data_IF_597936859838
#
_entry.id   IF_597936859838
#
_cell.length_a   1.000
_cell.length_b   1.000
_cell.length_c   1.000
_cell.angle_alpha   90.00
_cell.angle_beta   90.00
_cell.angle_gamma   90.00
#
_symmetry.space_group_name_H-M   'P 1'
#
loop_
_entity.id
_entity.type
_entity.pdbx_description
1 polymer ?
#
# COMPACT_ATOMS: atom_id res chain seq x y z
N UNK A 1 -10.84 4.47 20.92
CA UNK A 1 -9.86 4.68 21.52
C UNK A 1 -8.51 4.94 20.51
N UNK A 2 -7.49 6.25 20.67
CA UNK A 2 -6.04 6.52 19.73
C UNK A 2 -5.36 6.54 20.52
N UNK A 3 -4.04 6.04 19.78
CA UNK A 3 -2.48 6.39 20.41
C UNK A 3 -1.76 7.22 19.37
N UNK A 4 -0.61 7.94 19.83
CA UNK A 4 0.24 8.79 19.21
C UNK A 4 1.24 7.37 18.61
N UNK A 5 1.90 7.83 17.17
CA UNK A 5 2.60 7.25 16.76
C UNK A 5 4.60 7.17 16.87
N UNK A 6 4.71 6.93 17.70
CA UNK A 6 6.71 6.67 18.19
C UNK A 6 7.13 6.15 17.06
N UNK A 7 7.98 6.62 16.17
CA UNK A 7 8.53 6.57 14.83
C UNK A 7 10.06 5.94 14.83
N UNK A 8 10.53 4.84 14.74
CA UNK A 8 11.94 4.37 15.24
C UNK A 8 12.69 5.02 14.26
N UNK A 9 14.18 5.62 13.94
CA UNK A 9 15.44 5.97 13.59
C UNK A 9 15.40 5.07 12.30
N UNK A 10 15.69 6.05 11.17
CA UNK A 10 15.77 4.68 9.62
C UNK A 10 16.62 5.96 8.87
N UNK A 11 18.34 5.87 9.17
CA UNK A 11 19.07 6.40 8.11
C UNK A 11 19.10 6.42 6.96
N UNK A 12 18.41 5.77 6.04
CA UNK A 12 18.24 5.08 4.51
C UNK A 12 17.47 6.21 4.01
N UNK A 13 16.35 6.68 4.43
CA UNK A 13 15.10 7.31 4.34
C UNK A 13 14.67 8.32 4.92
N UNK A 14 15.91 8.85 6.03
CA UNK A 14 15.95 10.27 6.64
C UNK A 14 17.03 11.03 5.97
N UNK A 15 17.62 10.49 4.92
CA UNK A 15 18.41 11.03 3.97
C UNK A 15 18.30 12.58 3.35
N UNK A 16 16.92 12.99 3.93
CA UNK A 16 17.34 14.70 3.81
C UNK A 16 17.58 15.53 4.84
N UNK A 17 18.85 15.35 5.01
CA UNK A 17 20.06 16.02 5.87
C UNK A 17 19.61 17.73 5.69
N UNK A 18 18.94 18.06 4.68
CA UNK A 18 18.56 19.73 5.54
C UNK A 18 17.37 20.18 3.95
N UNK A 19 16.09 20.20 4.46
CA UNK A 19 14.81 20.65 3.74
C UNK A 19 15.64 22.97 3.74
N UNK A 20 16.66 23.25 4.74
CA UNK A 20 16.81 24.43 5.15
C UNK A 20 18.11 24.97 4.99
N UNK A 21 18.64 24.34 4.94
CA UNK A 21 20.06 24.96 4.83
C UNK A 21 20.78 25.97 3.80
N UNK A 22 20.13 27.28 4.97
CA UNK A 22 20.44 28.61 4.80
C UNK A 22 21.89 29.31 5.76
N UNK A 23 22.87 29.29 4.97
CA UNK A 23 23.49 30.10 6.23
C UNK A 23 23.18 30.84 6.86
N UNK A 24 23.80 30.41 8.19
CA UNK A 24 23.19 31.78 9.68
C UNK A 24 22.36 31.72 10.30
N UNK A 25 22.07 31.32 11.33
CA UNK A 25 21.17 31.66 12.41
C UNK A 25 20.60 30.20 13.05
N UNK A 26 21.25 29.46 13.83
CA UNK A 26 19.55 28.73 14.67
C UNK A 26 19.11 29.36 15.93
N UNK A 27 18.16 29.69 15.61
CA UNK A 27 17.39 30.50 16.61
C UNK A 27 17.39 29.38 17.66
N UNK A 28 17.06 29.65 18.92
CA UNK A 28 16.65 28.96 19.86
C UNK A 28 15.16 28.20 19.86
N UNK A 29 14.31 28.55 19.63
CA UNK A 29 13.10 28.19 18.71
C UNK A 29 13.25 26.92 17.66
N UNK A 30 14.22 26.13 17.22
CA UNK A 30 13.99 25.23 16.44
C UNK A 30 14.22 23.62 16.91
N UNK A 31 14.52 24.01 18.35
CA UNK A 31 13.74 22.36 18.79
C UNK A 31 12.60 21.98 19.25
N UNK A 32 11.77 23.23 18.73
CA UNK A 32 10.14 23.35 18.59
C UNK A 32 9.75 22.12 17.15
N UNK A 33 11.00 22.58 16.19
CA UNK A 33 10.36 21.49 14.87
C UNK A 33 9.93 20.22 15.35
N UNK A 34 8.51 19.98 15.84
CA UNK A 34 7.97 18.62 15.79
C UNK A 34 7.92 17.49 14.59
N UNK A 35 8.84 16.51 14.74
CA UNK A 35 9.17 16.23 13.82
C UNK A 35 8.04 15.44 13.11
N UNK A 36 8.04 16.32 11.68
CA UNK A 36 6.66 15.84 11.10
C UNK A 36 6.98 14.38 10.31
N UNK A 37 6.17 13.61 11.31
CA UNK A 37 5.99 12.12 10.29
C UNK A 37 6.14 11.87 8.96
N UNK A 38 6.97 11.50 8.38
CA UNK A 38 7.49 11.10 6.88
C UNK A 38 6.92 9.71 6.64
N UNK A 39 5.72 9.65 6.35
CA UNK A 39 4.65 8.70 6.22
C UNK A 39 5.11 7.66 5.46
N UNK A 40 6.33 7.88 4.29
CA UNK A 40 7.00 6.98 3.49
C UNK A 40 7.78 5.74 4.17
N UNK A 41 8.08 6.63 5.37
CA UNK A 41 9.16 5.23 6.59
C UNK A 41 8.36 5.01 6.95
N UNK A 42 7.14 4.33 7.36
CA UNK A 42 6.48 4.07 8.06
C UNK A 42 6.12 2.92 6.68
N UNK A 43 5.55 3.49 5.66
CA UNK A 43 4.71 2.33 4.91
C UNK A 43 5.46 1.25 3.71
N UNK A 44 6.51 2.35 3.42
CA UNK A 44 7.78 1.56 2.56
C UNK A 44 9.18 0.88 3.18
N UNK A 45 8.68 0.27 3.06
CA UNK A 45 9.64 -1.57 3.59
C UNK A 45 11.06 -0.84 2.41
N UNK A 46 11.04 -1.29 1.58
CA UNK A 46 12.10 -0.68 -0.04
C UNK A 46 11.72 -0.53 -1.27
N UNK A 47 12.20 1.08 -1.01
CA UNK A 47 11.65 1.85 -2.10
C UNK A 47 12.04 1.08 -3.63
N UNK A 48 12.69 0.19 -3.52
CA UNK A 48 13.27 -0.66 -4.66
C UNK A 48 11.86 -1.61 -5.54
N UNK A 49 11.32 -1.67 -4.13
CA UNK A 49 10.05 -3.21 -4.38
C UNK A 49 8.74 -2.26 -4.07
N UNK A 50 8.82 -1.41 -3.45
CA UNK A 50 7.30 -0.67 -3.10
C UNK A 50 6.86 0.37 -4.60
N UNK A 51 5.61 -0.25 -4.58
CA UNK A 51 4.91 0.15 -5.69
C UNK A 51 3.61 0.99 -5.28
N UNK A 52 2.48 1.73 -5.77
CA UNK A 52 1.91 2.24 -5.58
C UNK A 52 0.62 2.39 -6.77
N UNK A 53 -0.76 1.65 -6.42
CA UNK A 53 -2.25 1.84 -7.06
C UNK A 53 -2.81 2.71 -6.52
N UNK A 54 -4.07 2.93 -7.55
CA UNK A 54 -5.06 3.49 -7.36
C UNK A 54 -6.33 2.58 -7.94
N UNK A 55 -7.49 2.14 -6.71
CA UNK A 55 -8.08 1.50 -6.45
C UNK A 55 -9.47 2.22 -7.60
N UNK A 56 -9.83 1.96 -8.83
CA UNK A 56 -10.82 2.21 -9.27
C UNK A 56 -12.12 2.35 -9.69
N UNK A 57 -12.69 0.74 -8.47
CA UNK A 57 -14.14 0.39 -7.99
C UNK A 57 -13.81 0.03 -6.38
N UNK A 58 -14.85 -0.66 -6.19
CA UNK A 58 -15.57 -0.82 -4.54
C UNK A 58 -15.52 -2.48 -4.37
N UNK A 59 -14.95 -3.17 -5.03
CA UNK A 59 -14.68 -4.48 -4.86
C UNK A 59 -14.53 -5.46 -4.07
N UNK A 60 -13.30 -4.73 -3.19
CA UNK A 60 -12.59 -5.07 -1.98
C UNK A 60 -13.05 -4.11 -1.05
N UNK A 61 -14.07 -3.49 -1.16
CA UNK A 61 -14.83 -2.97 0.34
C UNK A 61 -14.44 -3.37 1.23
N UNK A 62 -14.63 -5.09 1.83
CA UNK A 62 -14.81 -5.72 2.68
C UNK A 62 -13.61 -5.45 3.38
N UNK A 63 -12.40 -5.22 2.87
CA UNK A 63 -11.28 -4.95 3.58
C UNK A 63 -10.84 -3.72 3.64
N UNK A 64 -11.81 -2.97 3.42
CA UNK A 64 -11.56 -1.60 3.60
C UNK A 64 -11.42 -0.83 2.30
N UNK A 65 -10.91 -1.54 1.20
CA UNK A 65 -10.06 -0.57 0.41
C UNK A 65 -11.52 -0.35 -0.85
N UNK A 66 -11.53 0.99 -0.93
CA UNK A 66 -12.91 1.85 -1.85
C UNK A 66 -11.77 2.37 -3.00
N UNK A 67 -12.97 2.66 -4.19
CA UNK A 67 -12.53 3.79 -5.04
C UNK A 67 -11.87 4.74 -4.66
N UNK A 68 -10.69 5.10 -4.96
CA UNK A 68 -9.67 6.07 -4.68
C UNK A 68 -8.59 6.00 -3.67
N UNK A 69 -8.57 4.55 -3.36
CA UNK A 69 -8.03 4.15 -1.95
C UNK A 69 -6.66 3.93 -2.62
N UNK A 70 -5.77 4.50 -2.23
CA UNK A 70 -4.13 3.81 -2.31
C UNK A 70 -3.55 2.63 -2.28
N UNK A 71 -3.37 1.91 -2.55
CA UNK A 71 -2.83 0.33 -2.38
C UNK A 71 -1.26 0.84 -2.98
N UNK A 72 -0.39 0.23 -1.20
CA UNK A 72 1.03 0.50 -1.36
C UNK A 72 1.12 -1.52 -1.01
N UNK A 73 2.03 -1.56 -2.13
CA UNK A 73 2.74 -3.28 -3.12
C UNK A 73 3.77 -3.51 -2.46
N UNK A 74 3.69 -4.49 -2.04
CA UNK A 74 5.69 -5.00 -1.93
C UNK A 74 5.81 -6.39 -2.94
N UNK A 75 6.85 -6.17 -3.98
CA UNK A 75 7.11 -7.25 -4.30
C UNK A 75 8.34 -8.14 -4.06
N UNK A 76 9.06 -7.73 -2.49
CA UNK A 76 9.51 -8.64 -2.28
C UNK A 76 9.52 -9.28 -1.08
N UNK A 77 7.91 -9.56 -0.89
CA UNK A 77 7.24 -10.15 -0.26
C UNK A 77 7.15 -11.41 -0.44
N UNK A 78 7.02 -12.86 -0.45
CA UNK A 78 6.59 -13.64 -0.71
C UNK A 78 5.30 -13.70 -0.22
N UNK A 79 4.60 -14.03 -1.35
CA UNK A 79 2.93 -14.01 -1.25
C UNK A 79 2.69 -15.77 -0.21
N UNK A 80 1.39 -15.31 0.22
CA UNK A 80 0.94 -16.86 0.83
C UNK A 80 -0.88 -16.50 0.80
N UNK A 81 -1.70 -17.85 1.20
CA UNK A 81 -2.70 -17.96 1.67
C UNK A 81 -3.42 -16.97 2.94
N UNK A 82 -4.41 -16.16 2.71
CA UNK A 82 -4.74 -15.73 3.40
C UNK A 82 -4.46 -13.84 3.21
N UNK A 83 -3.64 -13.68 2.58
CA UNK A 83 -2.53 -12.38 1.79
C UNK A 83 -3.76 -11.32 1.18
N UNK A 84 -3.77 -10.38 1.12
CA UNK A 84 -4.03 -9.20 -0.33
C UNK A 84 -2.79 -9.06 -1.28
N UNK A 85 -3.72 -9.28 -2.43
CA UNK A 85 -2.76 -9.12 -3.48
C UNK A 85 -3.46 -8.51 -4.16
N UNK A 86 -2.56 -7.87 -5.50
CA UNK A 86 -2.44 -7.51 -6.51
C UNK A 86 -1.95 -8.55 -7.81
N UNK A 87 -2.60 -8.73 -8.63
CA UNK A 87 -2.45 -9.86 -9.84
C UNK A 87 -3.14 -9.45 -10.89
N UNK A 88 -2.42 -10.16 -11.94
CA UNK A 88 -3.19 -9.98 -13.45
C UNK A 88 -3.83 -11.22 -13.67
N UNK A 89 -5.14 -11.31 -14.42
CA UNK A 89 -5.95 -12.47 -14.40
C UNK A 89 -6.52 -12.45 -15.72
N UNK A 90 -5.85 -13.29 -16.82
CA UNK A 90 -6.81 -13.12 -18.67
C UNK A 90 -6.41 -11.23 -18.74
N UNK A 91 -5.25 -10.88 -18.10
CA UNK A 91 -4.87 -9.57 -18.56
C UNK A 91 -5.54 -8.06 -17.84
N UNK A 92 -6.65 -8.66 -17.00
CA UNK A 92 -7.46 -7.75 -16.12
C UNK A 92 -6.14 -7.42 -14.95
N UNK A 93 -6.31 -6.48 -14.16
CA UNK A 93 -5.30 -6.04 -13.29
C UNK A 93 -6.45 -6.32 -12.01
N UNK A 94 -6.28 -7.12 -11.16
CA UNK A 94 -6.53 -7.55 -9.87
C UNK A 94 -6.20 -7.06 -8.48
N UNK A 95 -7.08 -6.32 -7.52
CA UNK A 95 -6.80 -6.52 -5.83
C UNK A 95 -7.56 -7.32 -5.49
N UNK A 96 -7.07 -8.79 -5.24
CA UNK A 96 -7.63 -9.89 -4.20
C UNK A 96 -7.16 -10.34 -3.10
N UNK A 97 -7.63 -11.16 -1.67
CA UNK A 97 -7.35 -12.12 -1.06
C UNK A 97 -7.39 -13.28 -1.72
N UNK A 98 -5.93 -13.68 -1.93
CA UNK A 98 -5.46 -14.98 -2.26
C UNK A 98 -5.71 -15.93 -1.14
N UNK A 99 -6.01 -17.14 -1.69
CA UNK A 99 -6.95 -18.57 -0.25
C UNK A 99 -6.72 -19.43 -1.33
N UNK A 100 -6.19 -20.69 -0.53
CA UNK A 100 -5.49 -21.76 -0.78
C UNK A 100 -6.50 -22.67 0.18
N UNK A 101 -6.90 -24.17 -0.19
CA UNK A 101 -7.67 -25.06 0.17
C UNK A 101 -7.40 -26.42 -0.61
N UNK A 102 -6.35 -27.12 -0.38
CA UNK A 102 -6.06 -28.35 -0.42
C UNK A 102 -4.60 -27.80 -2.05
N UNK A 103 -5.44 -28.86 -3.00
CA UNK A 103 -5.11 -28.15 -4.15
C UNK A 103 -5.48 -26.91 -4.99
N UNK A 104 -6.68 -26.41 -4.35
CA UNK A 104 -7.65 -25.44 -5.16
C UNK A 104 -7.11 -23.56 -4.72
N UNK A 105 -7.09 -23.01 -5.48
CA UNK A 105 -6.76 -21.94 -5.02
C UNK A 105 -7.81 -20.69 -5.79
N UNK A 106 -8.16 -19.71 -4.59
CA UNK A 106 -8.72 -19.02 -4.92
C UNK A 106 -8.25 -17.42 -4.98
N UNK A 107 -9.26 -16.73 -5.16
CA UNK A 107 -9.07 -14.95 -5.49
C UNK A 107 -10.46 -14.82 -4.91
N UNK A 108 -10.37 -13.99 -3.72
CA UNK A 108 -11.79 -13.04 -3.19
C UNK A 108 -11.65 -12.38 -2.65
N UNK A 109 -12.88 -11.78 -3.19
CA UNK A 109 -13.25 -10.28 -2.66
C UNK A 109 -13.97 -9.86 -0.77
N UNK A 110 -14.15 -10.93 -0.27
CA UNK A 110 -14.45 -11.49 1.21
C UNK A 110 -14.39 -12.42 1.80
N UNK A 111 -14.32 -12.72 3.29
CA UNK A 111 -14.03 -14.01 3.70
C UNK A 111 -15.46 -15.51 3.07
N UNK A 112 -16.29 -14.75 2.67
CA UNK A 112 -17.31 -16.04 2.38
C UNK A 112 -16.73 -16.90 0.60
N UNK A 113 -17.04 -17.76 0.59
CA UNK A 113 -16.68 -18.68 -0.17
C UNK A 113 -17.19 -18.40 -1.18
N UNK A 114 -18.73 -18.28 -1.46
CA UNK A 114 -19.31 -17.45 -2.55
C UNK A 114 -18.73 -16.58 -3.62
N UNK A 115 -17.81 -15.77 -2.31
CA UNK A 115 -17.18 -14.08 -3.46
C UNK A 115 -15.66 -14.85 -3.66
N UNK A 116 -15.61 -16.26 -4.21
CA UNK A 116 -14.00 -16.44 -4.01
C UNK A 116 -14.46 -17.12 -5.60
N UNK A 117 -13.41 -16.62 -6.90
CA UNK A 117 -13.60 -16.78 -8.18
C UNK A 117 -12.41 -18.07 -8.18
N UNK A 118 -12.60 -19.32 -8.16
CA UNK A 118 -11.35 -20.56 -8.74
C UNK A 118 -10.83 -20.46 -9.54
N UNK A 119 -9.55 -20.09 -9.54
CA UNK A 119 -8.59 -20.09 -10.19
C UNK A 119 -7.44 -21.21 -10.72
N UNK A 120 -7.58 -22.40 -9.79
CA UNK A 120 -6.92 -23.59 -10.11
C UNK A 120 -6.58 -24.17 -11.20
N UNK A 121 -5.57 -23.96 -11.79
CA UNK A 121 -5.03 -24.14 -13.32
C UNK A 121 -5.20 -22.72 -13.98
N UNK A 122 -5.43 -21.78 -13.69
CA UNK A 122 -5.03 -20.41 -14.31
C UNK A 122 -4.02 -19.96 -14.45
N UNK A 123 -3.53 -19.85 -15.50
CA UNK A 123 -2.26 -18.86 -15.59
C UNK A 123 -2.21 -17.22 -14.60
N UNK A 124 -1.94 -17.01 -13.92
CA UNK A 124 -2.26 -15.73 -13.16
C UNK A 124 -0.82 -15.45 -12.42
N UNK A 125 -0.46 -13.90 -12.96
CA UNK A 125 0.69 -13.54 -12.53
C UNK A 125 0.47 -12.39 -11.20
N UNK A 126 1.51 -12.74 -10.12
CA UNK A 126 1.17 -12.11 -8.85
C UNK A 126 2.13 -11.11 -9.16
N UNK A 127 1.89 -9.95 -8.63
CA UNK A 127 2.53 -9.06 -8.95
C UNK A 127 3.33 -8.88 -7.61
N UNK A 128 2.43 -8.54 -6.72
CA UNK A 128 3.09 -8.65 -5.33
C UNK A 128 1.98 -8.44 -4.06
N UNK A 129 2.31 -8.35 -2.85
CA UNK A 129 1.43 -8.25 -1.89
C UNK A 129 1.26 -7.28 -1.41
N UNK A 130 -0.18 -6.83 -0.75
CA UNK A 130 -0.66 -5.59 -0.23
C UNK A 130 0.16 -5.64 1.01
N UNK A 131 0.75 -4.52 1.17
CA UNK A 131 1.28 -4.03 2.70
C UNK A 131 0.24 -2.73 3.53
N UNK A 132 -0.29 -2.01 2.65
CA UNK A 132 -0.73 -0.58 3.32
C UNK A 132 -1.99 -0.58 2.33
N UNK A 133 -3.20 -0.34 2.67
CA UNK A 133 -4.03 0.78 2.28
C UNK A 133 -4.60 2.00 2.79
N UNK A 134 -4.49 3.39 2.01
CA UNK A 134 -4.87 4.56 2.43
C UNK A 134 -6.20 4.88 1.64
N UNK A 135 -7.25 4.94 2.80
CA UNK A 135 -8.08 5.47 2.33
C UNK A 135 -8.47 7.22 2.57
N UNK A 136 -8.71 8.10 1.01
CA UNK A 136 -9.02 9.49 1.48
C UNK A 136 -10.40 9.56 1.91
N UNK A 137 -10.31 10.40 3.12
CA UNK A 137 -11.87 10.65 3.64
C UNK A 137 -11.85 12.33 2.85
N UNK A 138 -11.10 13.02 2.72
CA UNK A 138 -11.22 14.33 2.64
C UNK A 138 -11.83 14.35 0.61
N UNK A 139 -12.03 15.24 -0.26
CA UNK A 139 -12.53 15.25 -1.59
C UNK A 139 -11.03 16.01 -2.14
N UNK A 140 -10.59 14.84 -2.64
CA UNK A 140 -8.90 15.36 -3.80
C UNK A 140 -9.62 15.68 -5.21
N UNK A 141 -9.28 16.85 -5.18
CA UNK A 141 -9.00 17.58 -6.64
C UNK A 141 -8.20 16.80 -7.46
N UNK A 142 -8.98 15.94 -8.34
CA UNK A 142 -7.91 15.50 -9.19
C UNK A 142 -6.46 16.05 -9.62
N UNK A 143 -5.58 15.36 -9.53
CA UNK A 143 -4.29 15.49 -10.04
C UNK A 143 -4.35 14.42 -10.90
N UNK A 144 -4.18 15.20 -12.66
CA UNK A 144 -4.01 13.98 -13.70
C UNK A 144 -3.21 13.30 -13.91
N UNK A 145 -2.70 11.59 -13.48
CA UNK A 145 -2.28 10.87 -13.59
C UNK A 145 -1.95 10.33 -15.33
N UNK A 146 -1.17 10.76 -16.01
CA UNK A 146 -1.01 9.96 -17.31
C UNK A 146 -1.16 8.76 -17.32
N UNK A 147 -1.98 8.02 -18.60
CA UNK A 147 -1.69 6.58 -18.50
C UNK A 147 -0.17 5.97 -19.13
N UNK A 148 0.17 4.96 -18.69
CA UNK A 148 1.49 4.19 -18.71
C UNK A 148 0.73 3.29 -20.52
#
# INVERSE_FOLDING_TARGET
MIRELEIPKNNVLDTLDNPGRVSGFISPAEDYKQRRLHIAQRIVGDPTNTYYFEADDDHMRYFGIMKGSIIVVDKSIKVSSGMLIVCCVEDEWLTRKLFTNGDNTYLCINDGMEACMNITGKNITVFGAVTWTCLPHSKQNNVRTGRL
#
